data_IF_596051189760
#
_entry.id   IF_596051189760
#
_cell.length_a   1.000
_cell.length_b   1.000
_cell.length_c   1.000
_cell.angle_alpha   90.00
_cell.angle_beta   90.00
_cell.angle_gamma   90.00
#
_symmetry.space_group_name_H-M   'P 1'
#
loop_
_entity.id
_entity.type
_entity.pdbx_description
1 polymer ?
#
# COMPACT_ATOMS: atom_id res chain seq x y z
N UNK A 1 -6.63 16.54 0.81
CA UNK A 1 -5.73 17.74 -0.31
C UNK A 1 -4.72 17.15 -0.99
N UNK A 2 -4.72 17.72 -2.10
CA UNK A 2 -3.54 17.64 -3.14
C UNK A 2 -2.02 18.68 -2.48
N UNK A 3 -0.92 18.47 -2.92
CA UNK A 3 0.10 19.26 -2.85
C UNK A 3 0.79 18.80 -4.16
N UNK A 4 1.56 20.13 -4.59
CA UNK A 4 2.50 20.25 -5.83
C UNK A 4 3.47 19.69 -5.85
N UNK A 5 3.44 18.68 -7.00
CA UNK A 5 5.16 18.11 -6.89
C UNK A 5 5.60 18.87 -8.35
N UNK A 6 6.97 19.22 -8.27
CA UNK A 6 7.33 19.78 -9.61
C UNK A 6 8.11 18.12 -10.09
N UNK A 7 8.66 17.88 -11.09
CA UNK A 7 8.76 16.56 -11.88
C UNK A 7 9.89 17.13 -12.83
N UNK A 8 11.25 16.93 -13.33
CA UNK A 8 11.99 16.63 -14.40
C UNK A 8 12.08 15.49 -15.16
N UNK A 9 11.26 15.61 -16.41
CA UNK A 9 11.35 14.67 -17.37
C UNK A 9 11.97 15.13 -18.38
N UNK A 10 12.19 13.90 -19.78
CA UNK A 10 12.89 13.92 -20.71
C UNK A 10 11.67 14.59 -21.98
N UNK A 11 11.86 15.60 -22.27
CA UNK A 11 11.25 16.31 -22.96
C UNK A 11 10.27 15.49 -24.20
N UNK A 12 10.86 14.78 -24.86
CA UNK A 12 10.28 13.59 -26.26
C UNK A 12 9.28 12.78 -25.59
N UNK A 13 9.34 12.60 -24.00
CA UNK A 13 8.48 11.46 -23.11
C UNK A 13 7.29 12.78 -22.36
N UNK A 14 7.34 14.30 -23.12
CA UNK A 14 6.33 14.38 -22.36
C UNK A 14 4.81 14.66 -23.67
N UNK A 15 5.14 14.78 -25.03
CA UNK A 15 4.06 14.29 -26.08
C UNK A 15 3.54 13.12 -25.43
N UNK A 16 4.19 11.84 -25.25
CA UNK A 16 3.71 10.06 -25.28
C UNK A 16 3.14 10.67 -23.96
N UNK A 17 3.29 10.88 -23.24
CA UNK A 17 3.26 10.42 -21.58
C UNK A 17 1.35 11.04 -21.66
N UNK A 18 1.08 12.77 -22.22
CA UNK A 18 0.22 13.73 -22.71
C UNK A 18 -1.09 12.41 -23.43
N UNK A 19 -0.47 11.92 -24.52
CA UNK A 19 -1.14 11.55 -25.62
C UNK A 19 -1.63 10.13 -24.86
N UNK A 20 -0.72 9.06 -24.08
CA UNK A 20 -1.47 7.97 -23.48
C UNK A 20 -2.75 8.52 -22.43
N UNK A 21 -1.79 9.24 -21.43
CA UNK A 21 -3.24 9.93 -20.69
C UNK A 21 -4.39 10.20 -20.64
N UNK A 22 -4.54 10.76 -22.33
CA UNK A 22 -5.56 11.12 -22.77
C UNK A 22 -6.58 10.40 -23.47
N UNK A 23 -5.45 8.73 -23.97
CA UNK A 23 -6.08 8.03 -24.25
C UNK A 23 -7.00 6.99 -23.60
N UNK A 24 -6.09 7.64 -22.12
CA UNK A 24 -7.38 6.52 -21.17
C UNK A 24 -7.59 7.55 -20.00
N UNK A 25 -8.08 8.46 -20.89
CA UNK A 25 -9.40 9.43 -19.88
C UNK A 25 -8.37 9.76 -18.90
N UNK A 26 -7.42 9.86 -18.41
CA UNK A 26 -6.51 10.65 -17.32
C UNK A 26 -5.68 11.77 -17.84
N UNK A 27 -5.53 12.83 -16.64
CA UNK A 27 -4.69 13.54 -16.72
C UNK A 27 -2.92 12.68 -16.09
N UNK A 28 -2.02 13.58 -16.84
CA UNK A 28 -0.94 13.40 -16.51
C UNK A 28 -0.43 12.92 -14.96
N UNK A 29 -1.01 14.06 -13.89
CA UNK A 29 -0.55 13.92 -12.52
C UNK A 29 -1.61 12.57 -12.18
N UNK A 30 -3.04 11.88 -12.70
CA UNK A 30 -3.76 11.31 -12.11
C UNK A 30 -2.75 10.07 -12.39
N UNK A 31 -2.10 9.65 -13.71
CA UNK A 31 -1.17 8.67 -13.99
C UNK A 31 -0.36 8.78 -12.98
N UNK A 32 0.67 9.44 -12.73
CA UNK A 32 1.50 10.08 -12.04
C UNK A 32 1.42 9.10 -10.54
N UNK A 33 -0.14 9.91 -10.02
CA UNK A 33 -0.20 9.89 -8.74
C UNK A 33 -0.69 8.26 -8.59
N UNK A 34 -1.10 7.50 -9.79
CA UNK A 34 -1.55 5.73 -9.78
C UNK A 34 -0.50 5.26 -9.70
N UNK A 35 0.78 5.61 -10.36
CA UNK A 35 2.06 4.83 -10.49
C UNK A 35 2.56 4.45 -9.33
N UNK A 36 2.66 5.83 -8.61
CA UNK A 36 3.31 5.72 -7.39
C UNK A 36 2.86 5.25 -6.25
N UNK A 37 1.46 5.86 -6.73
CA UNK A 37 0.35 4.47 -5.14
C UNK A 37 0.62 2.78 -5.31
N UNK A 38 0.50 2.30 -6.62
CA UNK A 38 0.65 1.45 -7.00
C UNK A 38 1.95 0.60 -6.34
N UNK A 39 2.89 1.61 -6.77
CA UNK A 39 4.59 0.79 -6.36
C UNK A 39 4.34 1.13 -4.53
N UNK A 40 4.18 2.35 -4.23
CA UNK A 40 4.16 3.15 -2.65
C UNK A 40 3.55 1.83 -1.82
N UNK A 41 2.32 1.79 -2.74
CA UNK A 41 1.38 0.43 -1.49
C UNK A 41 1.62 -0.57 -1.66
N UNK A 42 2.20 -0.78 -2.73
CA UNK A 42 2.98 -2.51 -2.82
C UNK A 42 3.96 -2.63 -1.81
N UNK A 43 4.55 -1.89 -1.21
CA UNK A 43 6.00 -2.12 -0.02
C UNK A 43 5.28 -1.43 1.13
N UNK A 44 4.25 -1.10 0.94
CA UNK A 44 3.88 -0.80 2.17
C UNK A 44 3.56 -2.10 3.44
N UNK A 45 5.07 -1.98 4.59
CA UNK A 45 4.61 -3.06 5.01
C UNK A 45 3.48 -3.84 5.95
N UNK A 46 3.15 -5.26 5.61
CA UNK A 46 2.26 -5.69 6.19
C UNK A 46 1.64 -5.46 8.09
N UNK A 47 0.91 -5.72 8.44
CA UNK A 47 0.64 -5.19 9.79
C UNK A 47 2.10 -6.21 11.05
N UNK A 48 2.47 -7.48 10.02
CA UNK A 48 3.64 -8.29 10.50
C UNK A 48 4.85 -7.71 10.72
N UNK A 49 5.05 -6.88 9.65
CA UNK A 49 6.40 -5.93 9.10
C UNK A 49 6.10 -4.85 9.53
N UNK A 50 5.52 -4.39 10.41
CA UNK A 50 4.76 -2.79 10.95
C UNK A 50 5.29 -3.21 12.61
N UNK A 51 4.81 -4.67 13.28
CA UNK A 51 4.85 -4.90 14.38
C UNK A 51 6.19 -5.12 14.97
N UNK A 52 6.72 -4.45 16.11
CA UNK A 52 8.14 -4.42 16.83
C UNK A 52 7.47 -4.72 18.31
N UNK A 53 6.25 -5.68 18.82
CA UNK A 53 5.75 -6.41 19.60
C UNK A 53 6.57 -7.75 19.65
N UNK A 54 7.04 -8.44 20.69
CA UNK A 54 6.76 -9.87 20.79
C UNK A 54 5.35 -10.14 21.23
N UNK A 55 5.09 -11.31 20.17
CA UNK A 55 3.22 -12.07 20.48
C UNK A 55 3.65 -12.72 21.55
N UNK A 56 3.07 -12.42 22.69
CA UNK A 56 2.89 -13.39 24.13
C UNK A 56 1.60 -13.55 24.23
N UNK A 57 1.52 -15.17 24.26
CA UNK A 57 0.43 -15.53 24.62
C UNK A 57 0.16 -15.86 26.10
N UNK A 58 -1.12 -14.47 26.21
CA UNK A 58 -1.48 -14.11 27.96
C UNK A 58 -2.13 -15.94 28.09
N UNK A 59 -1.68 -16.66 29.13
CA UNK A 59 -2.43 -18.26 29.11
C UNK A 59 -3.66 -17.56 30.34
N UNK A 60 -4.58 -17.04 30.12
CA UNK A 60 -5.54 -17.06 31.03
C UNK A 60 -6.49 -17.92 30.75
N UNK A 61 -6.91 -18.54 31.82
CA UNK A 61 -8.44 -19.27 31.93
C UNK A 61 -9.22 -19.11 31.44
N UNK A 62 -9.61 -18.29 30.58
CA UNK A 62 -10.69 -17.97 29.83
C UNK A 62 -11.31 -18.67 29.00
N UNK A 63 -12.21 -19.24 28.83
CA UNK A 63 -13.08 -20.31 28.83
C UNK A 63 -13.04 -20.37 26.26
N UNK A 64 -13.09 -19.33 26.23
CA UNK A 64 -12.88 -18.56 25.12
C UNK A 64 -11.85 -18.67 24.09
N UNK A 65 -10.74 -18.91 25.18
CA UNK A 65 -9.06 -19.09 24.73
C UNK A 65 -8.79 -20.58 24.54
N UNK A 66 -9.24 -21.38 25.79
CA UNK A 66 -9.07 -22.71 25.44
C UNK A 66 -10.19 -23.49 24.01
N UNK A 67 -10.78 -22.49 23.46
CA UNK A 67 -11.68 -23.47 22.94
C UNK A 67 -11.25 -23.36 21.26
N UNK A 68 -10.43 -21.60 20.89
CA UNK A 68 -9.56 -21.53 20.21
C UNK A 68 -8.29 -21.77 20.39
N UNK A 69 -7.74 -22.52 21.36
CA UNK A 69 -6.33 -22.86 21.24
C UNK A 69 -6.89 -24.41 20.64
N UNK A 70 -7.92 -24.79 21.53
CA UNK A 70 -7.98 -26.54 20.78
C UNK A 70 -8.62 -26.65 19.48
N UNK A 71 -9.30 -25.33 18.40
CA UNK A 71 -9.44 -25.11 17.38
C UNK A 71 -8.24 -25.19 16.44
N UNK A 72 -7.10 -24.38 16.53
CA UNK A 72 -5.96 -23.80 15.58
C UNK A 72 -4.51 -24.56 16.18
N UNK A 73 -4.86 -25.14 16.98
CA UNK A 73 -3.67 -26.14 17.78
C UNK A 73 -1.94 -25.35 18.66
N UNK A 74 -3.09 -23.72 18.86
CA UNK A 74 -1.82 -22.53 19.68
C UNK A 74 -1.05 -23.01 20.80
#
# INVERSE_FOLDING_TARGET
MKTRINLTIEEELIPLTKQYAKEHGKSVSELVESMLRELLLAESPTFSEKWRGRFTLDQKNDPKFEKLRKRYEL
#
